data_IF_130391776961
#
_entry.id   IF_130391776961
#
_cell.length_a   1.000
_cell.length_b   1.000
_cell.length_c   1.000
_cell.angle_alpha   90.00
_cell.angle_beta   90.00
_cell.angle_gamma   90.00
#
_symmetry.space_group_name_H-M   'P 1'
#
loop_
_entity.id
_entity.type
_entity.pdbx_description
1 polymer ?
#
# COMPACT_ATOMS: atom_id res chain seq x y z
N UNK A 1 -27.78 -36.34 -9.69
CA UNK A 1 -28.92 -35.53 -10.57
C UNK A 1 -28.44 -34.45 -10.79
N UNK A 2 -27.83 -34.33 -12.19
CA UNK A 2 -26.84 -33.09 -12.52
C UNK A 2 -28.00 -32.07 -12.74
N UNK A 3 -28.28 -30.83 -12.33
CA UNK A 3 -29.06 -29.69 -12.84
C UNK A 3 -28.21 -29.48 -14.03
N UNK A 4 -28.28 -29.69 -15.00
CA UNK A 4 -27.81 -28.85 -16.18
C UNK A 4 -28.29 -27.69 -15.96
N UNK A 5 -28.67 -26.33 -15.48
CA UNK A 5 -29.26 -25.39 -16.00
C UNK A 5 -29.08 -24.85 -17.30
N UNK A 6 -29.92 -24.60 -17.87
CA UNK A 6 -30.05 -24.18 -19.27
C UNK A 6 -29.96 -22.59 -19.16
N UNK A 7 -28.74 -22.19 -19.38
CA UNK A 7 -28.85 -20.50 -19.50
C UNK A 7 -29.51 -20.02 -20.75
N UNK A 8 -30.66 -19.78 -20.44
CA UNK A 8 -31.63 -18.92 -21.14
C UNK A 8 -31.16 -17.40 -21.15
N UNK A 9 -31.10 -17.25 -22.48
CA UNK A 9 -30.93 -15.12 -23.32
C UNK A 9 -31.42 -13.94 -22.15
N UNK A 10 -32.15 -14.74 -21.47
CA UNK A 10 -33.23 -13.82 -20.39
C UNK A 10 -32.32 -13.71 -19.76
N UNK A 11 -31.40 -13.83 -18.96
CA UNK A 11 -30.76 -12.96 -18.05
C UNK A 11 -29.30 -12.38 -18.52
N UNK A 12 -28.86 -12.08 -19.69
CA UNK A 12 -28.05 -11.40 -20.75
C UNK A 12 -27.90 -9.86 -19.68
N UNK A 13 -27.17 -10.08 -20.12
CA UNK A 13 -26.61 -8.22 -19.73
C UNK A 13 -26.06 -7.27 -20.62
N UNK A 14 -27.05 -5.78 -21.18
CA UNK A 14 -26.15 -5.23 -22.00
C UNK A 14 -25.63 -4.12 -21.48
N UNK A 15 -23.77 -4.30 -21.85
CA UNK A 15 -22.85 -3.52 -21.51
C UNK A 15 -22.14 -2.66 -22.61
N UNK A 16 -21.85 -1.69 -22.53
CA UNK A 16 -21.50 -0.77 -24.11
C UNK A 16 -21.57 -1.23 -25.14
N UNK A 17 -22.97 -1.69 -25.80
CA UNK A 17 -23.39 -2.81 -27.16
C UNK A 17 -23.16 -4.07 -26.78
N UNK A 18 -22.54 -4.49 -25.87
CA UNK A 18 -22.02 -6.15 -25.76
C UNK A 18 -22.63 -7.21 -25.16
N UNK A 19 -23.90 -7.83 -25.60
CA UNK A 19 -24.50 -8.82 -24.90
C UNK A 19 -23.43 -9.77 -24.03
N UNK A 20 -23.82 -9.36 -22.65
CA UNK A 20 -22.74 -10.16 -21.89
C UNK A 20 -23.84 -11.88 -21.26
N UNK A 21 -23.57 -12.98 -21.42
CA UNK A 21 -24.65 -14.22 -21.45
C UNK A 21 -23.74 -14.97 -20.33
N UNK A 22 -24.31 -15.07 -19.29
CA UNK A 22 -24.46 -15.81 -18.03
C UNK A 22 -23.55 -17.03 -18.34
N UNK A 23 -22.56 -17.60 -17.37
CA UNK A 23 -21.56 -18.54 -17.40
C UNK A 23 -21.44 -19.23 -16.49
N UNK A 24 -21.12 -20.32 -16.42
CA UNK A 24 -21.03 -21.57 -15.29
C UNK A 24 -19.87 -20.88 -14.49
N UNK A 25 -18.51 -20.29 -15.42
CA UNK A 25 -17.41 -19.73 -14.72
C UNK A 25 -16.90 -18.13 -15.96
N UNK A 26 -16.69 -17.31 -14.73
CA UNK A 26 -16.01 -16.14 -15.37
C UNK A 26 -14.59 -15.87 -14.63
N UNK A 27 -14.00 -15.57 -16.22
CA UNK A 27 -12.07 -14.90 -15.30
C UNK A 27 -12.33 -13.47 -15.26
N UNK A 28 -12.56 -12.97 -14.01
CA UNK A 28 -11.96 -11.34 -13.35
C UNK A 28 -11.14 -11.15 -12.43
N UNK A 29 -9.96 -10.40 -13.67
CA UNK A 29 -8.83 -9.87 -13.12
C UNK A 29 -7.82 -11.15 -13.23
N UNK A 30 -7.84 -12.26 -13.44
CA UNK A 30 -7.53 -13.69 -13.13
C UNK A 30 -7.56 -14.52 -11.73
N UNK A 31 -8.67 -13.72 -11.37
CA UNK A 31 -9.75 -14.86 -10.79
C UNK A 31 -11.18 -15.49 -11.51
N UNK A 32 -11.01 -16.40 -11.48
CA UNK A 32 -12.28 -17.65 -12.09
C UNK A 32 -13.46 -17.45 -10.67
N UNK A 33 -14.60 -16.77 -11.23
CA UNK A 33 -15.87 -16.68 -10.34
C UNK A 33 -16.34 -17.93 -10.59
N UNK A 34 -16.78 -19.26 -9.64
CA UNK A 34 -18.01 -20.06 -10.34
C UNK A 34 -18.88 -19.11 -9.64
N UNK A 35 -20.08 -20.07 -10.45
CA UNK A 35 -21.44 -19.64 -9.55
C UNK A 35 -22.00 -19.03 -8.43
N UNK A 36 -21.47 -20.36 -7.40
CA UNK A 36 -21.84 -20.05 -5.72
C UNK A 36 -20.82 -19.62 -5.37
N UNK A 37 -19.76 -19.15 -5.78
CA UNK A 37 -18.04 -18.65 -5.44
C UNK A 37 -17.80 -19.42 -4.37
N UNK A 38 -17.48 -20.55 -4.86
CA UNK A 38 -16.75 -22.07 -4.13
C UNK A 38 -15.28 -21.39 -4.55
N UNK A 39 -15.19 -20.77 -5.53
CA UNK A 39 -13.66 -20.87 -6.38
C UNK A 39 -13.19 -21.96 -6.90
N UNK A 40 -13.70 -23.44 -6.89
CA UNK A 40 -13.06 -24.63 -7.43
C UNK A 40 -12.36 -24.38 -8.13
N UNK A 41 -12.62 -24.38 -9.56
CA UNK A 41 -11.76 -23.93 -10.37
C UNK A 41 -10.45 -23.51 -10.43
N UNK A 42 -10.57 -22.11 -9.68
CA UNK A 42 -9.70 -20.89 -9.37
C UNK A 42 -8.33 -21.37 -8.60
N UNK A 43 -8.85 -22.16 -7.39
CA UNK A 43 -8.17 -22.98 -6.10
C UNK A 43 -7.10 -24.23 -6.89
N UNK A 44 -7.78 -25.10 -7.80
CA UNK A 44 -7.39 -26.29 -8.68
C UNK A 44 -6.57 -25.86 -9.66
N UNK A 45 -6.70 -24.39 -10.25
CA UNK A 45 -5.36 -24.04 -10.96
C UNK A 45 -4.61 -23.57 -10.27
N UNK A 46 -4.41 -22.40 -9.44
CA UNK A 46 -3.69 -22.28 -8.70
C UNK A 46 -3.03 -23.13 -7.99
N UNK A 47 -3.39 -24.11 -7.31
CA UNK A 47 -2.97 -25.81 -7.45
C UNK A 47 -1.45 -26.36 -8.17
N UNK A 48 -2.30 -26.44 -9.29
CA UNK A 48 -1.59 -27.10 -10.44
C UNK A 48 -0.35 -26.35 -10.99
N UNK A 49 -0.53 -24.61 -11.33
CA UNK A 49 0.30 -24.26 -10.90
C UNK A 49 1.29 -23.96 -9.86
N UNK A 50 0.94 -23.65 -8.90
CA UNK A 50 1.95 -24.28 -7.84
C UNK A 50 3.14 -25.43 -7.80
N UNK A 51 1.82 -26.43 -8.29
CA UNK A 51 2.56 -27.58 -7.78
C UNK A 51 4.00 -27.48 -9.59
N UNK A 52 4.00 -27.43 -10.61
CA UNK A 52 4.23 -27.28 -11.29
C UNK A 52 5.83 -26.13 -10.88
N UNK A 53 5.41 -25.26 -10.48
CA UNK A 53 6.14 -24.05 -9.83
C UNK A 53 7.42 -24.98 -8.54
N UNK A 54 6.74 -25.84 -7.86
CA UNK A 54 7.37 -26.66 -6.98
C UNK A 54 8.16 -27.91 -7.49
N UNK A 55 7.45 -28.38 -8.20
CA UNK A 55 8.13 -29.70 -9.09
C UNK A 55 9.29 -28.91 -9.98
N UNK A 56 9.46 -27.75 -10.25
CA UNK A 56 10.49 -26.95 -11.38
C UNK A 56 11.85 -26.49 -10.16
N UNK A 57 11.46 -26.03 -8.26
CA UNK A 57 12.24 -25.87 -7.82
C UNK A 57 12.77 -27.31 -7.76
N UNK A 58 12.00 -28.25 -7.61
CA UNK A 58 12.99 -29.53 -7.26
C UNK A 58 13.63 -30.34 -8.25
N UNK A 59 14.33 -29.68 -9.46
CA UNK A 59 14.37 -29.90 -10.65
C UNK A 59 16.25 -29.03 -10.62
N UNK A 60 16.11 -28.26 -9.92
CA UNK A 60 16.92 -27.01 -9.41
C UNK A 60 17.82 -27.77 -8.31
N UNK A 61 18.79 -28.51 -8.66
CA UNK A 61 19.78 -29.42 -7.55
C UNK A 61 20.62 -28.34 -7.10
N UNK A 62 21.42 -28.78 -6.17
CA UNK A 62 22.75 -27.49 -5.69
C UNK A 62 22.83 -26.52 -5.20
N UNK A 63 21.23 -26.19 -5.39
CA UNK A 63 20.47 -24.30 -4.34
C UNK A 63 20.99 -24.72 -2.65
N UNK A 64 21.57 -23.40 -2.55
CA UNK A 64 21.49 -23.26 -1.42
C UNK A 64 20.39 -22.98 -0.39
N UNK A 65 20.06 -23.73 0.78
CA UNK A 65 18.92 -23.43 1.25
C UNK A 65 17.80 -22.17 1.44
N UNK A 66 18.85 -20.84 1.65
CA UNK A 66 17.93 -19.70 1.56
C UNK A 66 17.73 -19.30 0.14
N UNK A 67 18.70 -19.62 -0.97
CA UNK A 67 18.20 -19.48 -2.56
C UNK A 67 16.65 -20.15 -2.54
N UNK A 68 16.93 -20.90 -2.52
CA UNK A 68 15.59 -22.21 -2.89
C UNK A 68 14.57 -21.10 -1.77
N UNK A 69 14.68 -21.22 -0.69
CA UNK A 69 13.35 -20.38 -0.35
C UNK A 69 13.31 -19.82 -0.63
N UNK A 70 14.12 -18.21 -1.42
CA UNK A 70 13.76 -17.17 -1.79
C UNK A 70 13.13 -17.55 -3.29
N UNK A 71 13.31 -18.59 -4.30
CA UNK A 71 12.92 -19.00 -4.88
C UNK A 71 11.34 -19.61 -4.26
N UNK A 72 11.09 -20.31 -3.49
CA UNK A 72 9.63 -20.53 -3.13
C UNK A 72 8.54 -19.81 -3.30
N UNK A 73 9.33 -18.29 -2.35
CA UNK A 73 8.84 -17.26 -1.88
C UNK A 73 8.26 -16.76 -2.91
N UNK A 74 9.14 -16.37 -4.17
CA UNK A 74 9.13 -15.44 -5.46
C UNK A 74 8.11 -16.40 -6.29
N UNK A 75 7.96 -17.36 -6.60
CA UNK A 75 7.62 -18.51 -7.92
C UNK A 75 6.17 -19.30 -7.51
N UNK A 76 6.05 -19.77 -5.57
CA UNK A 76 4.82 -20.67 -5.83
C UNK A 76 4.04 -19.09 -4.98
N UNK A 77 4.30 -18.99 -4.04
CA UNK A 77 3.49 -17.99 -2.89
C UNK A 77 2.62 -17.28 -3.58
N UNK A 78 3.34 -16.30 -4.72
CA UNK A 78 2.35 -15.33 -5.20
C UNK A 78 1.59 -16.17 -6.38
N UNK A 79 1.52 -17.56 -7.12
CA UNK A 79 0.98 -17.68 -7.73
C UNK A 79 -0.46 -18.88 -6.91
N UNK A 80 -0.17 -19.32 -5.80
CA UNK A 80 -1.21 -19.73 -4.96
C UNK A 80 -2.27 -18.87 -4.31
N UNK A 81 -1.47 -17.59 -3.57
CA UNK A 81 -2.38 -17.15 -3.25
C UNK A 81 -2.65 -15.76 -3.81
N UNK A 82 -2.82 -15.90 -4.74
CA UNK A 82 -3.33 -14.91 -5.79
C UNK A 82 -4.81 -14.41 -5.92
N UNK A 83 -5.26 -13.35 -4.98
CA UNK A 83 -6.68 -12.82 -4.89
C UNK A 83 -7.34 -13.49 -3.65
N UNK A 84 -6.49 -14.39 -2.57
CA UNK A 84 -6.95 -15.18 -1.53
C UNK A 84 -7.61 -14.03 -0.32
N UNK A 85 -7.58 -13.04 -0.23
CA UNK A 85 -9.15 -12.49 -0.13
C UNK A 85 -10.09 -12.56 -0.14
N UNK A 86 -10.34 -13.08 -1.73
CA UNK A 86 -11.15 -12.71 -2.38
C UNK A 86 -12.30 -14.72 -2.03
N UNK A 87 -10.99 -15.09 -2.65
CA UNK A 87 -11.50 -16.60 -2.63
C UNK A 87 -11.26 -17.80 -1.28
N UNK A 88 -10.41 -17.48 -0.47
CA UNK A 88 -10.30 -18.12 0.34
C UNK A 88 -11.41 -18.37 1.84
N UNK A 89 -12.15 -16.52 2.02
CA UNK A 89 -13.56 -16.80 2.36
C UNK A 89 -14.35 -18.09 2.15
N UNK A 90 -14.64 -17.89 0.94
CA UNK A 90 -15.86 -18.93 -0.10
C UNK A 90 -15.38 -20.04 -0.36
N UNK A 91 -14.17 -20.48 -0.13
CA UNK A 91 -13.85 -21.92 -0.36
C UNK A 91 -13.32 -22.71 0.69
N UNK A 92 -14.06 -24.36 0.47
CA UNK A 92 -13.48 -25.63 1.27
C UNK A 92 -12.27 -25.55 2.02
N UNK A 93 -12.22 -26.39 3.29
CA UNK A 93 -10.52 -26.37 3.32
C UNK A 93 -10.09 -27.83 2.40
N UNK A 94 -10.78 -28.20 2.22
CA UNK A 94 -10.77 -29.71 1.44
C UNK A 94 -9.82 -29.25 -0.30
N UNK A 95 -10.34 -28.49 -0.27
CA UNK A 95 -10.16 -27.43 -1.73
C UNK A 95 -8.36 -26.34 -1.50
N UNK A 96 -8.45 -25.92 -0.04
CA UNK A 96 -7.77 -25.60 0.02
C UNK A 96 -6.16 -26.73 0.45
N UNK A 97 -6.53 -27.93 0.64
CA UNK A 97 -5.85 -29.28 0.55
C UNK A 97 -4.55 -29.02 -0.60
N UNK A 98 -5.18 -28.67 -1.45
CA UNK A 98 -4.57 -29.09 -3.15
C UNK A 98 -3.48 -28.41 -3.01
N UNK A 99 -3.57 -26.64 -2.90
CA UNK A 99 -2.43 -25.73 -2.58
C UNK A 99 -1.71 -26.38 -1.35
N UNK A 100 -1.79 -26.41 -0.28
CA UNK A 100 -1.27 -26.67 0.61
C UNK A 100 0.19 -28.07 0.34
N UNK A 101 -0.58 -28.90 -0.53
CA UNK A 101 0.19 -30.26 -1.29
C UNK A 101 1.36 -29.12 -2.05
N UNK A 102 0.87 -28.55 -3.14
CA UNK A 102 2.02 -27.61 -4.08
C UNK A 102 3.10 -27.19 -3.15
N UNK A 103 2.95 -26.77 -1.68
CA UNK A 103 3.40 -25.81 -1.07
C UNK A 103 4.11 -26.75 -0.09
N UNK A 104 3.48 -27.81 0.31
CA UNK A 104 4.55 -29.02 1.17
C UNK A 104 5.64 -29.44 -0.03
N UNK A 105 5.79 -29.78 -1.16
CA UNK A 105 6.44 -30.46 -1.83
C UNK A 105 7.84 -28.92 -1.95
N UNK A 106 7.29 -27.80 -2.08
CA UNK A 106 8.11 -26.77 -2.77
C UNK A 106 8.91 -26.76 -0.92
N UNK A 107 8.47 -26.75 -0.15
CA UNK A 107 8.95 -26.74 1.25
C UNK A 107 9.97 -28.23 1.74
N UNK A 108 9.74 -28.94 1.13
CA UNK A 108 10.51 -29.99 1.33
C UNK A 108 11.45 -29.98 0.53
N UNK A 109 11.47 -29.25 -0.49
CA UNK A 109 12.86 -29.40 -1.94
C UNK A 109 13.90 -28.08 -0.67
N UNK A 110 13.23 -26.89 -0.42
CA UNK A 110 13.90 -26.23 0.39
C UNK A 110 15.25 -26.70 1.09
N UNK A 111 14.89 -27.55 1.66
CA UNK A 111 15.82 -28.12 3.09
C UNK A 111 16.18 -29.76 2.69
N UNK A 112 15.76 -30.46 1.61
CA UNK A 112 15.93 -31.77 0.81
C UNK A 112 15.29 -32.77 1.83
N UNK A 113 14.16 -32.73 2.49
CA UNK A 113 13.38 -33.36 3.12
C UNK A 113 12.84 -34.63 2.61
N UNK A 114 12.11 -35.70 3.07
CA UNK A 114 11.32 -36.67 2.85
C UNK A 114 9.90 -36.04 2.01
N UNK A 115 9.70 -36.73 1.15
CA UNK A 115 8.60 -35.76 0.69
C UNK A 115 6.80 -36.63 1.41
N UNK A 116 7.09 -37.72 2.91
CA UNK A 116 6.26 -37.93 3.36
C UNK A 116 6.46 -36.94 4.89
N UNK A 117 6.85 -35.92 5.20
CA UNK A 117 6.84 -34.97 5.89
C UNK A 117 5.46 -34.61 6.35
N UNK A 118 5.20 -34.01 7.27
CA UNK A 118 4.14 -33.13 7.42
C UNK A 118 4.24 -32.20 6.73
N UNK A 119 3.24 -30.76 6.10
CA UNK A 119 3.21 -29.90 5.85
C UNK A 119 4.08 -28.93 7.11
N UNK A 120 3.49 -28.74 8.09
CA UNK A 120 4.04 -27.76 9.23
C UNK A 120 5.57 -28.53 9.47
N UNK A 121 5.85 -29.70 9.84
CA UNK A 121 7.30 -30.00 9.94
C UNK A 121 8.05 -29.62 8.76
N UNK A 122 7.28 -29.43 7.35
CA UNK A 122 8.49 -28.90 6.26
C UNK A 122 8.27 -27.09 6.31
N UNK A 123 7.46 -26.69 6.90
CA UNK A 123 7.34 -25.05 6.48
C UNK A 123 8.31 -24.90 7.36
N UNK A 124 8.30 -25.17 8.45
CA UNK A 124 9.12 -24.37 9.49
C UNK A 124 10.92 -24.97 9.71
N UNK A 125 10.98 -26.43 9.56
CA UNK A 125 12.02 -26.33 8.84
C UNK A 125 12.77 -25.44 8.04
N UNK A 126 12.06 -25.44 6.69
CA UNK A 126 11.93 -24.29 5.58
C UNK A 126 12.41 -23.10 5.94
N UNK A 127 12.35 -22.53 7.18
CA UNK A 127 11.60 -21.08 7.84
C UNK A 127 10.94 -20.69 6.62
N UNK A 128 9.88 -21.54 6.49
CA UNK A 128 8.66 -21.11 5.69
C UNK A 128 7.21 -20.88 6.54
N UNK A 129 6.38 -19.78 6.58
CA UNK A 129 5.22 -19.65 7.17
C UNK A 129 4.27 -20.15 7.06
N UNK A 130 3.57 -21.17 7.48
CA UNK A 130 2.31 -21.89 7.37
C UNK A 130 1.17 -21.27 6.46
N UNK A 131 0.87 -21.95 5.34
CA UNK A 131 0.09 -21.53 4.72
C UNK A 131 -1.58 -20.76 4.85
N UNK A 132 -1.89 -21.61 6.41
CA UNK A 132 -3.05 -21.13 6.77
C UNK A 132 -3.10 -19.21 7.31
N UNK A 133 -2.20 -19.51 8.28
CA UNK A 133 -1.55 -18.30 9.16
C UNK A 133 -1.07 -17.43 7.80
N UNK A 134 -0.20 -17.40 6.56
CA UNK A 134 -0.64 -16.48 5.96
C UNK A 134 -1.11 -15.81 5.21
N UNK A 135 -2.04 -16.93 4.88
CA UNK A 135 -3.76 -16.86 4.21
C UNK A 135 -4.49 -15.64 5.44
N UNK A 136 -4.61 -16.07 6.74
CA UNK A 136 -5.09 -15.47 7.33
C UNK A 136 -4.39 -13.87 7.50
N UNK A 137 -3.47 -13.64 7.68
CA UNK A 137 -2.68 -12.20 7.86
C UNK A 137 -2.89 -11.56 6.29
N UNK A 138 -2.86 -12.38 5.59
CA UNK A 138 -3.55 -11.51 4.03
C UNK A 138 -4.76 -10.89 3.75
N UNK A 139 -5.68 -11.63 4.40
CA UNK A 139 -7.31 -11.83 4.73
C UNK A 139 -7.33 -10.13 5.17
N UNK A 140 -6.76 -10.49 6.69
CA UNK A 140 -6.87 -9.50 7.32
C UNK A 140 -6.08 -7.88 7.26
N UNK A 141 -4.78 -7.82 6.69
CA UNK A 141 -4.31 -6.82 6.11
C UNK A 141 -4.93 -6.19 5.20
N UNK A 142 -6.02 -7.06 4.19
CA UNK A 142 -7.27 -6.36 3.41
C UNK A 142 -8.34 -6.08 3.62
N UNK A 143 -8.54 -6.78 4.81
CA UNK A 143 -9.59 -6.08 5.54
C UNK A 143 -9.11 -4.86 6.22
N UNK A 144 -8.42 -4.24 7.29
CA UNK A 144 -7.44 -3.24 7.78
C UNK A 144 -7.60 -2.48 6.94
N UNK A 145 -7.01 -2.84 5.47
CA UNK A 145 -7.19 -1.69 4.01
C UNK A 145 -8.25 -1.35 3.56
N UNK A 146 -9.27 -2.07 3.89
CA UNK A 146 -10.88 -1.55 3.44
C UNK A 146 -11.22 -0.44 4.05
N UNK A 147 -11.22 -0.65 5.78
CA UNK A 147 -11.43 0.31 6.62
C UNK A 147 -11.41 1.52 6.56
N UNK A 148 -9.92 1.80 6.37
CA UNK A 148 -9.08 2.97 6.49
C UNK A 148 -9.34 3.30 5.03
N UNK A 149 -9.54 3.25 4.50
CA UNK A 149 -10.11 4.39 2.72
C UNK A 149 -10.41 5.43 3.51
N UNK A 150 -10.49 6.77 3.21
CA UNK A 150 -11.21 7.63 2.95
C UNK A 150 -12.58 7.69 2.93
N UNK A 151 -13.57 8.59 3.36
CA UNK A 151 -14.96 8.11 3.48
C UNK A 151 -15.37 8.30 2.11
N UNK A 152 -14.58 8.80 0.99
CA UNK A 152 -15.43 9.23 -0.40
C UNK A 152 -14.50 8.16 -1.10
N UNK A 153 -14.21 7.03 -0.64
CA UNK A 153 -13.62 5.70 -1.49
C UNK A 153 -15.15 4.66 -1.59
N UNK A 154 -14.68 4.19 -2.82
CA UNK A 154 -16.04 3.27 -3.38
C UNK A 154 -15.91 2.02 -2.21
N UNK A 155 -15.01 1.66 -1.40
CA UNK A 155 -14.94 0.28 -0.03
C UNK A 155 -15.66 1.16 1.02
N UNK A 156 -15.76 2.18 1.60
CA UNK A 156 -17.14 2.73 2.23
C UNK A 156 -18.24 2.33 2.05
N UNK A 157 -18.71 3.00 0.73
CA UNK A 157 -20.26 2.61 0.86
C UNK A 157 -20.43 0.94 0.47
N UNK A 158 -19.33 0.59 -0.06
CA UNK A 158 -19.92 -1.11 0.15
C UNK A 158 -19.79 -1.90 1.47
N UNK A 159 -18.67 -1.30 2.46
CA UNK A 159 -18.93 -2.01 3.74
C UNK A 159 -20.00 -1.40 4.46
N UNK A 160 -20.88 -0.47 4.46
CA UNK A 160 -21.57 0.09 4.99
C UNK A 160 -22.94 -0.66 4.35
N UNK A 161 -23.23 -1.25 3.47
CA UNK A 161 -24.27 -1.92 2.54
C UNK A 161 -23.86 -3.25 2.52
N UNK A 162 -23.06 -3.83 3.77
CA UNK A 162 -22.94 -5.50 3.64
C UNK A 162 -24.07 -6.12 4.17
N UNK A 163 -24.67 -5.85 4.86
CA UNK A 163 -26.06 -6.05 6.04
C UNK A 163 -27.19 -6.23 4.54
N UNK A 164 -26.87 -5.55 3.17
CA UNK A 164 -28.15 -5.14 2.82
C UNK A 164 -28.25 -5.99 1.37
N UNK A 165 -27.12 -7.08 1.02
CA UNK A 165 -27.00 -7.74 -0.10
C UNK A 165 -27.90 -8.89 0.42
N UNK A 166 -28.88 -9.50 -0.19
CA UNK A 166 -29.35 -10.54 0.28
C UNK A 166 -28.84 -12.40 -0.55
N UNK A 167 -29.67 -13.04 -0.51
CA UNK A 167 -30.00 -14.39 -0.51
C UNK A 167 -28.18 -15.38 -1.02
N UNK A 168 -27.12 -14.69 -1.44
CA UNK A 168 -25.62 -15.46 -1.19
C UNK A 168 -25.27 -14.35 -0.57
N UNK A 169 -23.98 -15.34 0.34
CA UNK A 169 -22.94 -14.62 1.13
C UNK A 169 -21.72 -14.36 0.53
N UNK A 170 -21.64 -13.13 0.65
CA UNK A 170 -20.61 -12.83 -0.55
C UNK A 170 -19.27 -12.93 0.35
N UNK A 171 -17.74 -12.90 -0.04
CA UNK A 171 -16.76 -13.29 0.33
C UNK A 171 -16.29 -12.12 1.53
N UNK A 172 -16.54 -11.11 1.19
CA UNK A 172 -16.55 -9.86 1.74
C UNK A 172 -17.25 -10.21 3.02
N UNK A 173 -18.70 -10.34 2.77
CA UNK A 173 -19.54 -10.66 4.09
C UNK A 173 -19.09 -11.54 4.62
N UNK A 174 -18.91 -12.80 4.66
CA UNK A 174 -17.74 -13.79 5.35
C UNK A 174 -16.78 -13.37 6.24
N UNK A 175 -15.56 -12.31 5.36
CA UNK A 175 -14.74 -11.48 6.06
C UNK A 175 -14.92 -10.73 7.06
N UNK A 176 -16.04 -9.83 6.45
CA UNK A 176 -16.71 -8.96 7.66
C UNK A 176 -17.39 -9.69 8.85
N UNK A 177 -18.18 -10.58 8.81
CA UNK A 177 -18.74 -11.47 9.83
C UNK A 177 -17.71 -12.19 10.79
N UNK A 178 -16.13 -12.59 10.18
CA UNK A 178 -14.99 -13.02 10.81
C UNK A 178 -14.89 -11.64 12.13
N UNK A 179 -14.13 -10.71 11.05
CA UNK A 179 -13.14 -9.79 11.76
C UNK A 179 -13.91 -8.28 12.69
N UNK A 180 -15.37 -8.25 11.94
CA UNK A 180 -16.13 -7.43 12.71
C UNK A 180 -15.48 -6.01 12.40
N UNK A 181 -15.85 -4.93 12.48
CA UNK A 181 -15.62 -3.66 12.82
C UNK A 181 -14.13 -3.67 13.78
N UNK A 182 -13.14 -3.15 13.02
CA UNK A 182 -11.58 -3.14 13.94
C UNK A 182 -11.27 -1.83 14.54
N UNK A 183 -10.25 -1.74 15.77
CA UNK A 183 -9.89 -0.55 16.07
C UNK A 183 -9.70 0.39 15.16
N UNK A 184 -9.73 1.64 14.84
CA UNK A 184 -8.78 2.36 13.73
C UNK A 184 -7.93 3.34 14.52
N UNK A 185 -7.97 3.16 16.09
CA UNK A 185 -7.30 4.20 16.73
C UNK A 185 -5.68 3.79 16.99
N UNK A 186 -5.61 2.54 16.44
CA UNK A 186 -4.48 1.78 16.57
C UNK A 186 -3.37 1.62 15.96
N UNK A 187 -3.74 1.85 14.50
CA UNK A 187 -3.22 1.79 13.38
C UNK A 187 -2.83 3.22 12.59
N UNK A 188 -1.42 3.51 12.13
CA UNK A 188 -0.94 4.32 11.64
C UNK A 188 -1.66 4.24 10.21
N UNK A 189 -2.61 5.35 9.68
CA UNK A 189 -3.09 5.43 8.37
C UNK A 189 -1.32 5.95 7.11
N UNK A 190 -1.00 5.14 6.53
CA UNK A 190 -0.08 5.36 5.81
C UNK A 190 -0.73 5.76 4.52
N UNK A 191 -0.89 7.15 4.08
CA UNK A 191 -1.78 7.53 2.95
C UNK A 191 -0.69 6.87 1.90
N UNK A 192 -1.70 6.71 0.58
CA UNK A 192 -0.68 5.96 -0.59
C UNK A 192 -0.13 6.97 -1.65
N UNK A 193 -0.69 8.05 -1.24
CA UNK A 193 0.35 9.27 -1.64
C UNK A 193 0.49 10.50 -0.65
N UNK A 194 1.44 11.01 -0.20
CA UNK A 194 1.26 12.49 0.75
C UNK A 194 0.78 13.33 -0.80
N UNK A 195 0.49 13.19 -1.71
CA UNK A 195 0.31 14.47 -2.74
C UNK A 195 -0.26 13.27 -4.01
N UNK A 196 -1.40 13.29 -4.36
CA UNK A 196 -1.62 13.06 -5.48
C UNK A 196 -0.85 12.76 -6.88
N UNK A 197 -0.61 12.19 -7.70
CA UNK A 197 0.29 12.24 -8.93
C UNK A 197 -0.59 13.01 -9.95
N UNK A 198 -1.69 13.67 -9.70
CA UNK A 198 -2.01 14.60 -10.78
C UNK A 198 -1.82 15.89 -10.60
N UNK A 199 -1.76 16.18 -8.85
CA UNK A 199 -1.63 17.51 -8.58
C UNK A 199 -0.09 17.81 -8.92
N UNK A 200 -0.50 19.06 -9.39
CA UNK A 200 1.18 19.49 -9.96
C UNK A 200 2.03 20.06 -8.87
N UNK A 201 2.74 19.83 -8.92
CA UNK A 201 4.44 19.88 -7.42
C UNK A 201 4.28 21.45 -7.64
N UNK A 202 4.62 21.80 -6.34
CA UNK A 202 5.41 23.45 -6.04
C UNK A 202 6.33 23.80 -7.12
N UNK A 203 5.73 25.55 -7.96
CA UNK A 203 6.98 25.30 -8.99
C UNK A 203 8.58 25.46 -8.11
N UNK A 204 9.29 24.45 -8.53
CA UNK A 204 10.76 24.48 -7.81
C UNK A 204 11.65 25.25 -9.13
N UNK A 205 11.81 26.48 -8.46
CA UNK A 205 12.33 27.90 -8.99
C UNK A 205 14.18 27.36 -9.47
N UNK A 206 14.54 26.32 -8.79
CA UNK A 206 15.90 26.58 -8.54
C UNK A 206 16.45 24.88 -8.31
N UNK A 207 17.18 24.33 -9.25
CA UNK A 207 18.18 23.64 -9.09
C UNK A 207 19.68 23.64 -9.46
N UNK A 208 20.23 24.71 -9.21
CA UNK A 208 21.94 25.48 -9.40
C UNK A 208 21.78 26.14 -7.98
N UNK A 209 22.74 26.18 -7.43
CA UNK A 209 23.38 26.97 -6.32
C UNK A 209 23.73 28.93 -6.65
N UNK A 210 24.26 28.69 -8.06
CA UNK A 210 24.88 29.62 -8.21
C UNK A 210 23.62 30.79 -8.58
N UNK A 211 22.24 29.88 -9.11
CA UNK A 211 20.97 30.84 -9.68
C UNK A 211 20.34 30.95 -8.72
N UNK A 212 20.49 30.06 -7.63
CA UNK A 212 19.51 30.46 -6.59
C UNK A 212 20.19 31.79 -5.64
N UNK A 213 21.42 31.57 -5.26
CA UNK A 213 21.72 32.76 -4.80
C UNK A 213 21.42 34.19 -5.70
N UNK A 214 21.59 34.51 -7.00
CA UNK A 214 21.01 35.10 -7.72
C UNK A 214 19.38 35.70 -7.66
N UNK A 215 18.75 34.76 -7.54
CA UNK A 215 17.28 34.61 -7.29
C UNK A 215 16.84 35.38 -5.60
N UNK A 216 17.68 35.12 -5.02
CA UNK A 216 17.29 35.56 -3.42
C UNK A 216 18.00 36.88 -3.37
N UNK A 217 18.92 37.74 -4.05
CA UNK A 217 19.17 38.64 -4.29
C UNK A 217 18.21 39.73 -5.02
N UNK A 218 18.05 39.27 -6.23
CA UNK A 218 16.77 39.54 -6.89
C UNK A 218 15.23 39.99 -5.91
N UNK A 219 15.32 39.23 -4.74
CA UNK A 219 14.01 38.76 -3.98
C UNK A 219 14.46 39.95 -3.07
N UNK A 220 15.44 39.78 -2.07
CA UNK A 220 16.10 40.96 -1.13
C UNK A 220 16.00 42.47 -1.85
N UNK A 221 15.95 42.73 -2.94
CA UNK A 221 16.29 44.17 -3.87
C UNK A 221 14.38 44.11 -3.90
N UNK A 222 13.73 43.61 -3.59
CA UNK A 222 12.39 43.85 -4.50
C UNK A 222 11.58 44.07 -3.25
N UNK A 223 10.90 45.24 -2.74
CA UNK A 223 10.34 45.53 -2.06
C UNK A 223 8.94 44.55 -1.58
N UNK A 224 8.59 44.52 -2.67
CA UNK A 224 7.15 43.36 -2.87
C UNK A 224 7.12 41.96 -2.62
N UNK A 225 8.53 41.57 -2.58
CA UNK A 225 8.86 39.88 -1.91
C UNK A 225 9.34 39.96 -0.77
N UNK A 226 8.88 38.55 -0.15
CA UNK A 226 9.66 38.26 1.11
C UNK A 226 10.21 36.84 1.09
N UNK A 227 11.54 36.37 1.46
CA UNK A 227 12.20 35.48 1.29
C UNK A 227 12.16 34.92 2.49
N UNK A 228 12.46 33.52 2.54
CA UNK A 228 12.02 33.09 3.92
C UNK A 228 12.93 31.40 3.78
N UNK A 229 14.25 31.81 4.71
CA UNK A 229 15.49 30.56 4.48
C UNK A 229 15.07 29.74 5.81
N UNK A 230 14.71 28.17 5.06
CA UNK A 230 14.55 27.07 5.91
C UNK A 230 15.99 26.17 6.22
N UNK A 231 16.03 26.10 7.34
CA UNK A 231 17.14 24.94 7.45
C UNK A 231 16.87 24.02 8.90
N UNK A 232 17.62 22.59 8.67
CA UNK A 232 17.10 21.78 9.78
C UNK A 232 18.65 21.37 10.36
N UNK A 233 18.58 21.25 11.88
CA UNK A 233 19.54 20.78 12.20
C UNK A 233 19.35 19.64 13.03
N UNK A 234 19.98 18.20 12.87
CA UNK A 234 19.78 16.99 13.50
C UNK A 234 21.52 16.89 13.92
N UNK A 235 21.49 16.53 15.16
CA UNK A 235 22.41 16.54 15.99
C UNK A 235 22.16 15.72 17.01
N UNK A 236 23.28 14.86 18.32
CA UNK A 236 23.08 13.93 18.70
C UNK A 236 21.79 13.88 19.51
N UNK A 237 20.70 13.19 18.47
CA UNK A 237 19.12 12.18 19.17
C UNK A 237 18.32 13.88 19.62
N UNK A 238 18.63 14.88 19.10
CA UNK A 238 18.27 16.53 19.21
C UNK A 238 17.93 16.77 17.45
N UNK A 239 16.39 17.37 17.54
CA UNK A 239 15.82 17.65 16.20
C UNK A 239 15.54 19.12 16.56
N UNK A 240 16.50 19.93 15.55
CA UNK A 240 16.14 21.39 15.42
C UNK A 240 15.82 21.75 14.46
N UNK A 241 14.66 22.90 14.02
CA UNK A 241 14.57 23.99 12.87
C UNK A 241 15.12 25.37 12.89
N UNK A 242 15.23 25.80 11.92
CA UNK A 242 15.54 27.43 11.97
C UNK A 242 14.50 27.89 10.87
N UNK A 243 14.24 28.99 11.02
CA UNK A 243 13.60 30.03 9.34
C UNK A 243 14.33 31.55 9.74
N UNK A 244 14.51 32.02 8.92
CA UNK A 244 15.37 33.73 8.72
C UNK A 244 14.61 33.83 7.78
N UNK A 245 14.41 35.15 7.70
CA UNK A 245 14.20 36.49 7.10
C UNK A 245 15.21 37.38 7.17
N UNK A 246 15.39 38.18 5.80
CA UNK A 246 16.49 39.15 6.13
C UNK A 246 15.83 40.60 6.07
N UNK A 247 16.75 40.94 6.85
CA UNK A 247 16.16 42.62 6.87
C UNK A 247 15.74 43.16 5.46
N UNK A 248 14.25 44.28 5.94
CA UNK A 248 14.26 44.61 6.92
C UNK A 248 13.19 44.19 7.71
N UNK A 249 12.62 42.57 7.13
CA UNK A 249 11.77 42.19 7.94
C UNK A 249 12.22 41.23 9.55
N UNK A 250 13.58 40.54 8.99
CA UNK A 250 14.29 40.05 10.40
C UNK A 250 13.72 38.97 10.97
N UNK A 251 13.06 38.31 10.68
CA UNK A 251 12.23 37.15 11.08
C UNK A 251 14.04 35.96 11.95
N UNK A 252 13.92 35.31 12.53
CA UNK A 252 15.10 34.49 13.67
C UNK A 252 14.09 33.37 14.22
N UNK A 253 13.54 32.45 13.79
CA UNK A 253 13.46 31.55 14.78
C UNK A 253 14.20 30.48 14.69
N UNK A 254 14.49 29.39 15.47
CA UNK A 254 15.05 28.64 16.24
C UNK A 254 14.38 27.79 17.22
N UNK A 255 13.72 26.19 16.51
CA UNK A 255 12.53 25.68 17.82
C UNK A 255 13.29 24.63 17.39
N UNK A 256 13.45 23.73 18.51
CA UNK A 256 13.39 22.77 19.14
C UNK A 256 12.59 21.58 18.74
N UNK A 257 12.51 20.64 18.07
CA UNK A 257 11.40 19.91 17.59
C UNK A 257 10.97 18.07 18.28
N UNK A 258 11.54 17.88 18.76
CA UNK A 258 11.71 16.31 18.74
C UNK A 258 13.06 16.27 19.82
N UNK A 259 13.18 15.39 21.09
CA UNK A 259 14.22 15.14 22.27
C UNK A 259 13.98 13.52 21.63
N UNK A 260 14.69 12.52 20.84
CA UNK A 260 14.28 11.85 20.67
C UNK A 260 14.84 10.63 19.51
N UNK A 261 15.17 9.22 19.75
CA UNK A 261 16.07 8.29 19.30
C UNK A 261 15.82 8.33 17.69
N UNK A 262 16.43 9.08 16.91
CA UNK A 262 16.98 9.44 15.54
C UNK A 262 15.53 9.78 15.07
N UNK A 263 15.31 11.44 15.01
CA UNK A 263 14.52 12.20 14.52
C UNK A 263 14.65 11.94 13.02
N UNK A 264 13.82 11.58 12.06
CA UNK A 264 13.99 11.36 10.85
C UNK A 264 14.22 13.03 10.13
N UNK A 265 15.14 13.03 9.49
CA UNK A 265 15.84 14.41 8.66
C UNK A 265 14.74 14.98 7.75
N UNK A 266 14.19 14.42 7.07
CA UNK A 266 13.08 14.58 5.99
C UNK A 266 11.32 15.09 6.73
N UNK A 267 11.33 14.37 7.95
CA UNK A 267 10.06 15.11 8.61
C UNK A 267 10.61 16.40 9.19
N UNK A 268 11.56 16.80 10.04
CA UNK A 268 12.20 17.56 10.16
C UNK A 268 12.57 18.75 9.54
N UNK A 269 12.60 18.48 8.14
CA UNK A 269 12.76 19.57 7.08
C UNK A 269 11.07 20.06 6.61
N UNK A 270 10.21 19.01 6.47
CA UNK A 270 9.21 19.46 5.85
C UNK A 270 8.34 20.54 7.30
N UNK A 271 8.98 20.10 8.22
CA UNK A 271 8.06 20.89 9.58
C UNK A 271 8.96 22.54 9.66
N UNK A 272 9.83 22.66 9.14
CA UNK A 272 10.30 24.04 9.03
C UNK A 272 10.17 24.35 7.77
N UNK A 273 9.89 23.73 6.43
CA UNK A 273 8.64 25.04 5.73
C UNK A 273 7.01 24.96 6.36
N UNK A 274 6.57 24.28 6.90
CA UNK A 274 5.40 24.37 7.67
C UNK A 274 5.25 25.41 8.43
N UNK A 275 6.59 25.68 9.29
CA UNK A 275 7.11 26.60 10.09
C UNK A 275 6.81 28.24 9.27
N UNK A 276 7.48 27.74 8.38
CA UNK A 276 7.43 28.87 7.86
C UNK A 276 6.34 29.57 6.78
N UNK A 277 5.52 28.70 6.44
CA UNK A 277 4.02 28.98 6.04
C UNK A 277 2.87 29.51 6.84
N UNK A 278 3.73 28.90 8.24
CA UNK A 278 2.73 29.35 9.38
C UNK A 278 2.58 31.20 9.85
N UNK A 279 4.43 31.21 9.99
CA UNK A 279 4.42 32.79 9.73
C UNK A 279 3.93 33.33 8.90
N UNK A 280 4.18 33.04 7.58
CA UNK A 280 3.45 34.03 6.49
C UNK A 280 1.18 33.95 6.66
N UNK A 281 1.13 32.84 7.33
CA UNK A 281 -0.16 32.84 7.12
C UNK A 281 -0.99 33.70 8.71
N UNK A 282 -0.30 33.59 9.57
CA UNK A 282 -0.45 33.99 10.85
C UNK A 282 0.02 35.52 11.45
N UNK A 283 1.00 35.94 10.93
CA UNK A 283 1.24 37.05 11.04
C UNK A 283 1.60 38.33 10.09
N UNK A 284 0.24 39.24 10.54
CA UNK A 284 0.18 40.68 9.39
C UNK A 284 1.55 41.29 9.13
N UNK A 285 2.58 41.19 9.50
CA UNK A 285 3.87 41.60 9.56
C UNK A 285 4.18 41.02 8.26
N UNK A 286 4.40 39.43 8.04
CA UNK A 286 4.52 38.31 6.77
C UNK A 286 3.64 38.31 6.16
N UNK A 287 1.81 38.93 6.22
CA UNK A 287 1.27 38.50 5.23
C UNK A 287 0.43 39.59 4.60
N UNK A 288 -1.07 39.29 4.04
CA UNK A 288 -1.25 40.03 2.91
C UNK A 288 -1.17 41.66 3.41
N UNK A 289 -0.06 42.64 3.33
CA UNK A 289 -0.90 43.85 3.38
C UNK A 289 -1.14 44.50 1.89
N UNK A 290 -2.48 44.41 1.71
CA UNK A 290 -2.81 45.91 0.70
C UNK A 290 -2.42 45.51 -0.45
N UNK A 291 -1.99 44.39 -1.43
CA UNK A 291 -0.87 44.35 -2.27
C UNK A 291 -0.49 42.64 -2.68
N UNK A 292 -0.21 42.21 -3.56
CA UNK A 292 0.05 41.22 -4.32
C UNK A 292 1.38 40.77 -3.70
N UNK A 293 2.23 40.68 -2.48
CA UNK A 293 3.14 39.98 -1.87
C UNK A 293 3.54 38.76 -2.46
N UNK A 294 4.80 38.67 -2.84
CA UNK A 294 5.33 37.45 -3.48
C UNK A 294 6.12 36.88 -2.49
N UNK A 295 6.04 35.35 -1.78
CA UNK A 295 6.43 34.65 -0.87
C UNK A 295 7.49 33.55 -1.23
N UNK A 296 8.85 33.72 -1.15
CA UNK A 296 9.65 32.46 -1.49
C UNK A 296 10.17 32.23 -0.35
N UNK A 297 9.97 30.64 -0.64
CA UNK A 297 10.28 29.79 0.30
C UNK A 297 11.56 29.19 0.02
N UNK A 298 13.11 29.05 0.87
CA UNK A 298 14.34 28.57 0.28
C UNK A 298 14.78 27.31 0.80
N UNK A 299 14.90 25.96 0.87
CA UNK A 299 15.56 24.95 1.28
C UNK A 299 16.38 24.42 0.39
N UNK A 300 17.57 23.66 1.09
CA UNK A 300 18.65 22.85 0.46
C UNK A 300 17.77 21.72 0.22
N UNK A 301 17.05 21.27 1.02
CA UNK A 301 16.38 19.68 0.76
C UNK A 301 15.52 19.63 -0.35
N UNK A 302 16.33 18.63 -1.21
CA UNK A 302 15.39 18.08 -2.43
C UNK A 302 14.63 17.21 -2.48
N UNK A 303 14.27 16.00 -1.01
CA UNK A 303 14.02 15.48 -0.42
C UNK A 303 12.16 15.81 -0.22
N UNK A 304 12.56 16.87 0.78
CA UNK A 304 11.31 17.65 0.99
C UNK A 304 10.62 18.12 -0.10
N UNK A 305 11.07 18.83 -0.68
CA UNK A 305 10.85 20.14 -2.53
C UNK A 305 10.11 18.49 -2.72
N UNK A 306 10.61 17.19 -2.92
CA UNK A 306 9.93 16.19 -4.08
C UNK A 306 8.60 15.50 -3.35
N UNK A 307 8.63 15.91 -1.52
CA UNK A 307 6.83 15.46 -1.03
C UNK A 307 6.66 16.15 -1.03
N UNK A 308 6.55 17.45 -1.36
CA UNK A 308 5.43 19.18 -1.48
C UNK A 308 5.11 18.75 -2.61
#
# INVERSE_FOLDING_TARGET
MAFVDDFTDENSIRFQGLTITPKQEVKLLGLILDQRLTFHSHTARAAKQGEKAALALRRLQGLRPKAARQLFIATITPVTDYGAPVWVPGSSMHVQGRINQAMKIGAATVTGMFSSAALPAAMVEAGLELPQDRLHELIRRNWLRLQYKPLHHVSWSLIHRLDQIGSYQSPLEITAARYGPMDLEEVDPIPAFTKPPWQPGPNILLQNKYEAIRVAESIANNPDSIAFYTDRLVRHQRAGLGIFTPPPFGLQVSTTLNRGVNPDPTQVELKAILAALYAIIKDPVYGLRFGLIKHLIVTDSKRALRTL
#
